data_IF_098013871654
#
_entry.id   IF_098013871654
#
_cell.length_a   1.000
_cell.length_b   1.000
_cell.length_c   1.000
_cell.angle_alpha   90.00
_cell.angle_beta   90.00
_cell.angle_gamma   90.00
#
_symmetry.space_group_name_H-M   'P 1'
#
loop_
_entity.id
_entity.type
_entity.pdbx_description
1 polymer ?
#
# COMPACT_ATOMS: atom_id res chain seq x y z
N UNK A 1 10.19 6.78 26.82
CA UNK A 1 10.50 5.33 25.95
C UNK A 1 9.40 4.07 25.97
N UNK A 2 8.27 5.04 26.80
CA UNK A 2 6.99 4.16 26.85
C UNK A 2 5.91 3.85 25.61
N UNK A 3 5.91 5.28 24.45
CA UNK A 3 4.92 5.16 24.09
C UNK A 3 5.78 4.47 22.51
N UNK A 4 6.83 3.85 22.83
CA UNK A 4 7.31 3.02 21.66
C UNK A 4 6.88 1.32 21.62
N UNK A 5 6.72 0.88 22.86
CA UNK A 5 6.94 -0.55 22.84
C UNK A 5 5.57 -0.89 22.64
N UNK A 6 4.51 -0.26 22.26
CA UNK A 6 3.13 -0.61 21.26
C UNK A 6 3.07 -0.59 20.10
N UNK A 7 3.64 0.01 19.58
CA UNK A 7 3.61 0.06 17.82
C UNK A 7 4.54 -1.75 17.29
N UNK A 8 5.49 -1.71 17.64
CA UNK A 8 6.25 -3.27 17.53
C UNK A 8 5.52 -4.27 17.71
N UNK A 9 4.50 -4.36 18.54
CA UNK A 9 4.01 -6.00 19.38
C UNK A 9 3.02 -6.86 18.12
N UNK A 10 2.60 -5.33 16.99
CA UNK A 10 1.97 -5.87 16.13
C UNK A 10 2.43 -6.33 15.26
N UNK A 11 3.63 -6.35 14.84
CA UNK A 11 4.23 -6.91 13.45
C UNK A 11 4.57 -8.53 13.69
N UNK A 12 4.68 -8.81 14.65
CA UNK A 12 5.26 -9.96 14.98
C UNK A 12 4.58 -11.33 14.39
N UNK A 13 3.15 -11.26 14.11
CA UNK A 13 2.09 -12.28 14.19
C UNK A 13 1.15 -12.24 12.36
N UNK A 14 2.05 -11.68 11.40
CA UNK A 14 1.67 -12.49 10.09
C UNK A 14 2.68 -13.64 10.04
N UNK A 15 1.78 -14.51 9.87
CA UNK A 15 1.98 -16.07 9.11
C UNK A 15 2.06 -15.66 8.10
N UNK A 16 2.99 -15.70 7.00
CA UNK A 16 2.68 -15.47 5.25
C UNK A 16 1.39 -16.34 4.91
N UNK A 17 0.52 -16.09 4.62
CA UNK A 17 -0.99 -16.37 4.47
C UNK A 17 -0.37 -16.68 2.67
N UNK A 18 0.20 -17.88 2.62
CA UNK A 18 0.36 -18.46 0.86
C UNK A 18 -1.16 -18.81 0.75
N UNK A 19 -2.16 -17.84 0.26
CA UNK A 19 -3.46 -17.89 -0.05
C UNK A 19 -2.91 -18.02 -1.67
N UNK A 20 -3.51 -19.26 -1.93
CA UNK A 20 -3.54 -19.74 -3.70
C UNK A 20 -4.55 -18.37 -3.89
N UNK A 21 -4.10 -17.41 -4.97
CA UNK A 21 -4.93 -16.73 -5.54
C UNK A 21 -5.66 -17.86 -6.37
N UNK A 22 -7.09 -17.94 -6.29
CA UNK A 22 -8.19 -18.44 -7.27
C UNK A 22 -8.06 -17.79 -8.72
N UNK A 23 -7.28 -18.11 -9.61
CA UNK A 23 -7.54 -17.27 -10.70
C UNK A 23 -8.73 -17.34 -11.79
N UNK A 24 -9.00 -18.05 -11.21
CA UNK A 24 -10.83 -18.31 -11.67
C UNK A 24 -11.45 -16.74 -11.50
N UNK A 25 -11.29 -15.69 -10.73
CA UNK A 25 -12.36 -14.49 -10.46
C UNK A 25 -11.86 -13.63 -11.14
N UNK A 26 -12.14 -13.07 -11.98
CA UNK A 26 -11.75 -12.34 -12.56
C UNK A 26 -12.01 -10.11 -11.66
N UNK A 27 -10.75 -10.28 -11.48
CA UNK A 27 -11.15 -8.86 -10.39
C UNK A 27 -11.72 -7.34 -11.27
N UNK A 28 -12.69 -6.75 -10.24
CA UNK A 28 -12.83 -5.81 -11.19
C UNK A 28 -12.41 -4.59 -10.45
N UNK A 29 -12.10 -3.43 -10.91
CA UNK A 29 -11.19 -2.01 -11.30
C UNK A 29 -12.15 -1.30 -10.13
N UNK A 30 -13.29 -1.47 -10.27
CA UNK A 30 -14.47 -0.27 -9.75
C UNK A 30 -13.93 -0.92 -7.68
N UNK A 31 -14.11 -2.40 -7.67
CA UNK A 31 -13.94 -2.73 -6.07
C UNK A 31 -12.74 -2.50 -6.26
N UNK A 32 -11.36 -2.76 -6.46
CA UNK A 32 -9.98 -2.38 -6.38
C UNK A 32 -9.92 -1.13 -5.86
N UNK A 33 -10.41 0.22 -6.92
CA UNK A 33 -11.28 1.33 -6.22
C UNK A 33 -11.16 1.45 -5.09
N UNK A 34 -12.25 0.76 -4.44
CA UNK A 34 -13.05 1.15 -3.80
C UNK A 34 -12.45 0.81 -2.38
N UNK A 35 -11.45 -0.71 -2.44
CA UNK A 35 -10.49 -0.72 -1.47
C UNK A 35 -9.65 -0.12 -0.71
N UNK A 36 -9.17 0.60 -2.47
CA UNK A 36 -7.46 1.50 -2.38
C UNK A 36 -8.44 2.73 -1.77
N UNK A 37 -9.29 3.61 -1.93
CA UNK A 37 -9.90 4.67 -1.32
C UNK A 37 -10.16 5.03 0.08
N UNK A 38 -10.59 3.56 0.63
CA UNK A 38 -10.70 3.34 2.17
C UNK A 38 -9.34 3.75 2.78
N UNK A 39 -7.95 3.07 2.57
CA UNK A 39 -7.03 3.21 2.98
C UNK A 39 -5.69 3.00 2.07
N UNK A 40 -3.95 3.18 2.51
CA UNK A 40 -3.11 3.45 1.38
C UNK A 40 -2.76 1.93 0.79
N UNK A 41 -2.85 1.31 0.04
CA UNK A 41 -2.42 -0.19 -0.28
C UNK A 41 -3.93 -0.72 -0.22
N UNK A 42 -4.96 -0.43 0.13
CA UNK A 42 -6.29 -1.32 0.29
C UNK A 42 -6.80 -2.04 -1.07
N UNK A 43 -6.26 -1.67 -2.19
CA UNK A 43 -6.63 -2.09 -3.32
C UNK A 43 -6.33 -3.44 -3.85
N UNK A 44 -4.74 -3.03 -3.05
CA UNK A 44 -3.49 -4.52 -3.45
C UNK A 44 -3.73 -5.69 -2.25
N UNK A 45 -4.84 -5.86 -1.45
CA UNK A 45 -5.28 -6.47 -0.38
C UNK A 45 -6.12 -7.59 -1.27
N UNK A 46 -7.15 -6.82 -2.68
CA UNK A 46 -8.08 -7.18 -3.47
C UNK A 46 -7.22 -7.71 -4.63
N UNK A 47 -6.21 -7.30 -5.02
CA UNK A 47 -5.48 -7.88 -6.26
C UNK A 47 -4.73 -9.07 -6.01
N UNK A 48 -4.83 -9.32 -4.55
CA UNK A 48 -3.83 -10.91 -3.98
C UNK A 48 -1.85 -10.27 -3.84
N UNK A 49 -2.09 -9.16 -4.35
CA UNK A 49 -0.45 -8.55 -3.95
C UNK A 49 -0.41 -7.84 -2.43
N UNK A 50 -0.66 -8.96 -1.64
CA UNK A 50 -0.27 -8.37 0.12
C UNK A 50 0.75 -7.84 0.31
N UNK A 51 2.24 -8.13 -0.03
CA UNK A 51 3.34 -7.81 -0.13
C UNK A 51 3.09 -6.69 -0.85
N UNK A 52 2.84 -5.69 -1.66
CA UNK A 52 2.84 -4.07 -1.97
C UNK A 52 1.96 -3.58 -1.15
N UNK A 53 0.97 -4.04 -1.19
CA UNK A 53 -0.22 -3.83 -0.29
C UNK A 53 0.31 -3.41 1.19
N UNK A 54 0.95 -4.34 2.22
CA UNK A 54 2.05 -4.38 3.49
C UNK A 54 2.95 -3.11 3.20
N UNK A 55 3.64 -3.29 2.34
CA UNK A 55 4.31 -2.23 2.15
C UNK A 55 4.03 -0.57 1.21
N UNK A 56 3.05 -0.06 1.19
CA UNK A 56 2.42 0.65 0.68
C UNK A 56 1.49 1.49 2.05
N UNK A 57 0.89 0.65 2.70
CA UNK A 57 0.69 0.32 4.06
C UNK A 57 1.28 1.52 5.16
N UNK A 58 2.65 0.89 5.22
CA UNK A 58 3.23 0.75 6.01
C UNK A 58 4.36 1.78 5.96
N UNK A 59 4.32 2.50 4.41
CA UNK A 59 5.29 3.27 3.67
C UNK A 59 3.89 4.53 4.03
N UNK A 60 2.83 4.55 4.47
CA UNK A 60 1.84 6.12 4.38
C UNK A 60 1.84 5.85 5.95
N UNK A 61 2.02 4.80 7.19
CA UNK A 61 1.60 5.20 8.13
C UNK A 61 3.09 5.58 8.79
N UNK A 62 4.43 5.11 8.54
CA UNK A 62 5.46 5.80 8.37
C UNK A 62 5.48 7.67 8.36
N UNK A 63 5.26 7.54 7.01
CA UNK A 63 5.41 8.98 6.36
C UNK A 63 4.13 9.71 7.50
N UNK A 64 2.97 9.19 7.95
CA UNK A 64 2.04 10.16 8.90
C UNK A 64 2.73 10.20 10.06
N UNK A 65 3.14 8.93 11.20
CA UNK A 65 3.97 9.56 11.72
C UNK A 65 4.71 10.40 12.25
N UNK A 66 5.74 10.23 11.22
CA UNK A 66 6.72 11.53 11.18
C UNK A 66 5.94 12.98 10.63
N UNK A 67 4.91 13.16 10.07
CA UNK A 67 4.23 13.96 9.81
C UNK A 67 3.46 14.49 11.51
N UNK A 68 2.79 13.78 12.26
CA UNK A 68 2.21 14.09 13.47
C UNK A 68 3.38 14.42 14.47
N UNK A 69 4.54 13.81 14.31
CA UNK A 69 6.10 14.19 14.96
C UNK A 69 6.76 15.66 14.58
N UNK A 70 6.40 16.08 13.93
CA UNK A 70 6.87 17.05 13.00
C UNK A 70 5.89 18.33 13.59
N UNK A 71 4.73 17.95 13.07
CA UNK A 71 3.66 18.88 13.53
C UNK A 71 3.42 19.36 15.14
N UNK A 72 3.75 18.44 15.60
CA UNK A 72 3.59 18.27 17.25
C UNK A 72 4.97 18.97 17.29
N UNK A 73 6.22 18.84 17.45
CA UNK A 73 7.77 20.00 17.36
C UNK A 73 7.21 21.05 16.54
N UNK A 74 6.35 21.72 15.43
CA UNK A 74 6.16 23.05 15.03
C UNK A 74 5.26 23.63 15.97
N UNK A 75 4.06 23.28 16.34
CA UNK A 75 3.00 23.66 17.24
C UNK A 75 3.90 24.03 18.35
N UNK A 76 4.43 23.19 19.36
CA UNK A 76 4.68 23.12 21.13
C UNK A 76 6.37 23.98 20.46
N UNK A 77 6.64 24.78 19.43
CA UNK A 77 7.94 25.40 19.81
C UNK A 77 8.19 26.58 20.58
N UNK A 78 8.98 26.59 21.34
CA UNK A 78 8.77 28.31 22.10
C UNK A 78 10.24 28.69 21.83
N UNK A 79 11.01 27.76 21.43
CA UNK A 79 12.69 28.68 21.09
C UNK A 79 12.81 30.21 20.65
N UNK A 80 13.78 30.45 20.76
CA UNK A 80 14.41 31.94 20.30
C UNK A 80 14.85 31.60 18.45
N UNK A 81 15.64 30.50 18.81
CA UNK A 81 16.12 29.68 17.11
C UNK A 81 14.54 29.84 15.97
N UNK A 82 14.46 30.63 14.94
CA UNK A 82 13.59 31.18 14.33
C UNK A 82 13.79 29.71 13.27
N UNK A 83 14.87 29.08 12.97
CA UNK A 83 15.56 28.53 11.65
C UNK A 83 14.86 27.33 12.26
N UNK A 84 15.19 26.55 13.54
CA UNK A 84 14.41 25.52 13.97
C UNK A 84 13.29 25.16 13.64
N UNK A 85 12.07 26.17 14.09
CA UNK A 85 10.63 26.34 13.57
C UNK A 85 10.70 25.97 12.31
N UNK A 86 11.54 27.02 11.66
CA UNK A 86 11.09 26.73 9.86
C UNK A 86 11.13 25.07 9.56
N UNK A 87 12.30 24.57 9.93
CA UNK A 87 12.83 23.04 9.81
C UNK A 87 11.52 22.08 10.47
N UNK A 88 11.12 22.56 11.37
CA UNK A 88 9.94 21.27 11.53
C UNK A 88 8.93 21.77 10.93
N UNK A 89 8.86 23.24 10.07
CA UNK A 89 7.89 23.49 9.16
C UNK A 89 7.88 22.52 7.82
N UNK A 90 9.31 22.69 7.54
CA UNK A 90 9.45 22.01 6.27
C UNK A 90 9.03 20.33 6.42
N UNK A 91 10.15 19.61 7.25
CA UNK A 91 9.34 18.57 8.05
C UNK A 91 8.40 18.11 7.33
N UNK A 92 7.14 18.62 8.25
CA UNK A 92 5.80 17.83 8.44
C UNK A 92 5.31 18.38 7.03
N UNK A 93 5.35 19.52 6.10
CA UNK A 93 5.26 19.90 4.51
C UNK A 93 5.59 18.38 4.34
N UNK A 94 6.94 18.21 4.10
CA UNK A 94 7.57 17.04 3.39
C UNK A 94 6.56 16.19 3.37
N UNK A 95 6.64 15.25 5.08
CA UNK A 95 5.89 14.10 5.01
C UNK A 95 4.22 13.93 4.87
N UNK A 96 4.04 15.18 4.81
CA UNK A 96 2.62 14.95 4.40
C UNK A 96 2.24 15.52 2.42
N UNK A 97 2.93 15.49 2.01
CA UNK A 97 3.57 15.27 0.77
C UNK A 97 3.66 13.85 0.43
N UNK A 98 4.38 13.08 1.09
CA UNK A 98 4.81 11.79 0.92
C UNK A 98 3.83 11.13 1.17
N UNK A 99 2.07 11.49 2.03
CA UNK A 99 1.51 10.66 2.69
C UNK A 99 -0.03 10.90 1.56
N UNK A 100 0.26 11.87 0.77
CA UNK A 100 -0.13 12.16 -0.27
C UNK A 100 0.09 11.43 -1.81
N UNK A 101 1.41 11.08 -1.75
CA UNK A 101 1.76 10.76 -2.70
C UNK A 101 1.83 8.84 -3.02
N UNK A 102 1.92 8.38 -1.47
CA UNK A 102 1.99 6.99 -1.73
C UNK A 102 0.43 6.72 -1.38
N UNK A 103 -0.49 7.25 -0.90
CA UNK A 103 -2.16 6.90 -1.65
C UNK A 103 -2.51 7.26 -2.98
N UNK A 104 -2.26 8.20 -3.49
CA UNK A 104 -2.71 8.38 -5.03
C UNK A 104 -1.54 7.48 -5.66
N UNK A 105 -0.44 7.06 -5.54
CA UNK A 105 0.16 5.87 -5.94
C UNK A 105 -0.39 4.48 -5.67
N UNK A 106 -0.67 4.40 -4.57
CA UNK A 106 -1.36 2.70 -4.46
C UNK A 106 -2.60 2.65 -4.80
N UNK A 107 -3.74 3.53 -5.27
CA UNK A 107 -4.87 3.85 -5.84
C UNK A 107 -4.34 3.38 -7.01
N UNK A 108 -3.98 4.44 -7.55
CA UNK A 108 -3.51 4.02 -9.27
C UNK A 108 -3.00 2.83 -9.74
N UNK A 109 -2.07 2.21 -8.88
CA UNK A 109 -1.50 0.91 -8.66
C UNK A 109 -2.47 -0.02 -8.62
N UNK A 110 -3.18 -0.10 -7.38
CA UNK A 110 -3.93 -0.90 -7.73
C UNK A 110 -5.49 -0.73 -9.20
N UNK A 111 -5.66 0.53 -9.32
CA UNK A 111 -6.99 0.47 -10.41
C UNK A 111 -5.91 -0.36 -11.67
N UNK A 112 -4.56 -0.07 -11.89
CA UNK A 112 -4.59 -0.64 -13.03
C UNK A 112 -3.83 -2.15 -13.02
N UNK A 113 -3.27 -2.74 -11.80
CA UNK A 113 -3.31 -3.97 -11.91
C UNK A 113 -4.69 -4.81 -12.02
N UNK A 114 -5.84 -4.04 -11.59
CA UNK A 114 -7.11 -4.98 -11.76
C UNK A 114 -7.57 -5.06 -13.00
N UNK A 115 -7.36 -3.75 -13.57
CA UNK A 115 -7.53 -4.12 -15.42
C UNK A 115 -7.00 -5.05 -16.24
N UNK A 116 -5.30 -5.32 -15.58
CA UNK A 116 -4.13 -6.62 -15.79
C UNK A 116 -4.41 -7.52 -15.71
N UNK A 117 -5.23 -7.56 -15.06
CA UNK A 117 -5.29 -9.41 -14.00
C UNK A 117 -5.74 -10.41 -15.32
N UNK A 118 -7.04 -10.05 -16.40
CA UNK A 118 -7.41 -10.36 -16.96
C UNK A 118 -6.16 -10.72 -17.82
N UNK A 119 -5.31 -10.34 -18.28
CA UNK A 119 -4.45 -10.71 -19.43
C UNK A 119 -3.20 -11.29 -19.16
N UNK A 120 -2.71 -11.14 -17.67
CA UNK A 120 -1.81 -12.34 -17.26
C UNK A 120 -2.59 -13.62 -17.08
N UNK A 121 -3.72 -13.47 -16.74
CA UNK A 121 -4.37 -15.35 -16.86
C UNK A 121 -4.12 -15.66 -18.18
N UNK A 122 -4.90 -15.45 -19.02
CA UNK A 122 -4.27 -15.42 -20.39
C UNK A 122 -3.21 -15.95 -21.01
N UNK A 123 -1.91 -15.30 -20.64
CA UNK A 123 -0.51 -14.67 -20.45
C UNK A 123 0.31 -16.13 -19.36
N UNK A 124 -0.59 -16.39 -19.15
CA UNK A 124 0.01 -17.97 -17.93
C UNK A 124 -0.34 -19.53 -18.24
N UNK A 125 -1.45 -19.08 -19.14
CA UNK A 125 -1.95 -20.35 -19.50
C UNK A 125 -1.04 -20.89 -20.45
N UNK A 126 -0.26 -22.61 -20.53
CA UNK A 126 0.21 -22.97 -21.00
C UNK A 126 -0.30 -23.80 -22.22
N UNK A 127 0.22 -23.15 -23.55
CA UNK A 127 -0.21 -23.37 -24.33
C UNK A 127 0.25 -24.38 -24.95
N UNK A 128 1.06 -25.58 -24.52
CA UNK A 128 1.60 -27.17 -25.30
C UNK A 128 0.71 -27.65 -24.22
N UNK A 129 -0.13 -27.68 -23.09
CA UNK A 129 -1.12 -28.31 -22.32
C UNK A 129 -2.66 -27.90 -22.96
N UNK A 130 -2.80 -26.75 -23.53
CA UNK A 130 -3.87 -26.61 -24.03
C UNK A 130 -4.17 -26.58 -25.60
N UNK A 131 -2.98 -27.48 -26.11
CA UNK A 131 -3.27 -27.87 -27.40
C UNK A 131 -3.23 -29.77 -27.38
N UNK A 132 -2.60 -30.30 -26.62
CA UNK A 132 -3.12 -31.25 -25.74
C UNK A 132 -4.36 -32.04 -25.81
N UNK A 133 -5.48 -31.29 -24.73
CA UNK A 133 -6.28 -31.77 -24.49
C UNK A 133 -7.67 -31.29 -26.09
N UNK A 134 -7.06 -30.35 -26.75
CA UNK A 134 -8.14 -29.99 -27.79
C UNK A 134 -7.54 -31.23 -29.31
N UNK A 135 -6.54 -32.04 -28.91
CA UNK A 135 -5.96 -33.31 -29.84
C UNK A 135 -6.90 -34.30 -29.31
N UNK A 136 -7.07 -34.62 -28.14
CA UNK A 136 -7.90 -35.54 -27.87
C UNK A 136 -9.76 -35.60 -27.36
N UNK A 137 -10.01 -34.66 -28.19
CA UNK A 137 -11.52 -34.87 -28.28
C UNK A 137 -11.86 -34.32 -29.77
#
# INVERSE_FOLDING_TARGET
MSKIMILISFLTAFPLIAQESDSTLQKSPSKAASRALLFPGGGQFYNDQKIKGILLLGAALGAGFLYIDSSSKYKNYEGIDMSEKAKYLKLRNKYGWWVGFVYIYGLLDAIVEAHLHPFRDVMSEDIEKTNTMKKEQ
#
